data_IF_629908719980
#
_entry.id   IF_629908719980
#
_cell.length_a   1.000
_cell.length_b   1.000
_cell.length_c   1.000
_cell.angle_alpha   90.00
_cell.angle_beta   90.00
_cell.angle_gamma   90.00
#
_symmetry.space_group_name_H-M   'P 1'
#
loop_
_entity.id
_entity.type
_entity.pdbx_description
1 polymer ?
#
# COMPACT_ATOMS: atom_id res chain seq x y z
N UNK A 1 3.02 -11.67 -19.84
CA UNK A 1 4.37 -11.65 -19.27
C UNK A 1 4.19 -10.15 -18.96
N UNK A 2 4.36 -9.04 -19.47
CA UNK A 2 4.31 -7.60 -19.02
C UNK A 2 3.48 -7.20 -17.76
N UNK A 3 1.73 -7.65 -17.85
CA UNK A 3 0.99 -7.51 -16.90
C UNK A 3 1.17 -8.14 -15.39
N UNK A 4 2.02 -9.09 -15.32
CA UNK A 4 2.38 -9.81 -13.96
C UNK A 4 3.38 -8.49 -13.59
N UNK A 5 4.62 -8.48 -14.33
CA UNK A 5 5.41 -7.51 -13.88
C UNK A 5 5.04 -6.28 -13.04
N UNK A 6 3.96 -5.71 -14.28
CA UNK A 6 3.47 -3.90 -13.96
C UNK A 6 2.49 -4.16 -12.50
N UNK A 7 2.01 -5.22 -12.44
CA UNK A 7 1.02 -5.73 -10.80
C UNK A 7 2.01 -5.73 -9.72
N UNK A 8 3.17 -6.37 -9.88
CA UNK A 8 4.32 -6.74 -8.94
C UNK A 8 4.99 -5.51 -8.34
N UNK A 9 5.20 -4.65 -9.48
CA UNK A 9 5.90 -3.13 -9.27
C UNK A 9 4.66 -2.09 -8.29
N UNK A 10 3.70 -2.05 -9.10
CA UNK A 10 2.49 -1.85 -8.15
C UNK A 10 2.97 -1.95 -6.70
N UNK A 11 2.02 -3.39 -6.44
CA UNK A 11 2.22 -3.65 -5.68
C UNK A 11 3.27 -3.46 -4.48
N UNK A 12 4.44 -3.51 -4.79
CA UNK A 12 5.69 -3.32 -4.17
C UNK A 12 5.75 -1.71 -3.66
N UNK A 13 5.65 -0.96 -4.93
CA UNK A 13 5.85 0.55 -4.49
C UNK A 13 4.59 1.11 -3.41
N UNK A 14 3.09 0.25 -3.57
CA UNK A 14 2.16 0.43 -2.76
C UNK A 14 2.43 0.22 -1.29
N UNK A 15 3.25 -1.09 -0.92
CA UNK A 15 3.78 -1.45 -0.01
C UNK A 15 4.61 -0.73 0.68
N UNK A 16 5.76 -0.20 -0.06
CA UNK A 16 6.87 0.77 0.44
C UNK A 16 6.44 2.20 0.72
N UNK A 17 5.49 2.76 0.44
CA UNK A 17 4.51 3.83 0.36
C UNK A 17 3.70 3.85 1.25
N UNK A 18 2.96 2.65 1.90
CA UNK A 18 2.21 2.66 3.44
C UNK A 18 3.47 2.63 4.39
N UNK A 19 4.68 1.64 4.13
CA UNK A 19 5.49 1.70 5.14
C UNK A 19 6.10 3.07 5.40
N UNK A 20 6.31 3.90 4.66
CA UNK A 20 6.83 5.95 4.51
C UNK A 20 5.81 6.12 5.51
N UNK A 21 4.57 6.03 5.11
CA UNK A 21 3.41 6.71 6.22
C UNK A 21 3.28 6.36 7.67
N UNK A 22 3.51 5.15 7.48
CA UNK A 22 3.71 4.49 9.34
C UNK A 22 5.31 5.30 9.81
N UNK A 23 5.83 5.14 9.37
CA UNK A 23 6.90 5.60 10.09
C UNK A 23 6.52 7.26 9.67
N UNK A 24 6.38 7.88 9.26
CA UNK A 24 5.68 9.47 9.42
C UNK A 24 5.05 9.11 10.36
N UNK A 25 3.86 9.09 10.37
CA UNK A 25 3.26 8.87 12.20
C UNK A 25 4.29 8.51 12.87
N UNK A 26 4.78 7.60 12.92
CA UNK A 26 5.42 7.08 14.48
C UNK A 26 6.68 8.34 14.57
N UNK A 27 6.88 9.28 13.54
CA UNK A 27 7.77 9.92 14.39
C UNK A 27 7.21 11.44 14.04
N UNK A 28 5.97 11.93 13.86
CA UNK A 28 4.99 12.74 14.34
C UNK A 28 4.32 12.54 15.95
N UNK A 29 3.88 11.64 16.14
CA UNK A 29 3.84 10.61 17.73
C UNK A 29 4.77 10.88 18.28
N UNK A 30 5.75 10.43 18.13
CA UNK A 30 6.93 10.19 19.33
C UNK A 30 7.84 12.18 19.51
N UNK A 31 7.65 12.69 18.43
CA UNK A 31 7.89 14.25 18.91
C UNK A 31 7.57 14.83 19.92
N UNK A 32 8.51 15.46 20.45
CA UNK A 32 8.29 16.90 22.07
C UNK A 32 6.63 17.84 22.25
N UNK A 33 6.86 17.95 20.64
CA UNK A 33 5.16 18.53 20.69
C UNK A 33 4.30 18.05 19.48
N UNK A 34 3.74 16.72 19.49
CA UNK A 34 2.67 16.05 18.43
C UNK A 34 1.93 17.16 17.43
N UNK A 35 2.02 16.73 15.86
CA UNK A 35 1.74 17.55 15.45
C UNK A 35 0.25 16.67 14.92
N UNK A 36 -0.83 16.85 15.99
CA UNK A 36 -1.96 16.15 15.33
C UNK A 36 -2.75 16.25 14.03
N UNK A 37 -2.56 17.18 13.09
CA UNK A 37 -3.44 17.34 12.21
C UNK A 37 -2.27 16.68 10.99
N UNK A 38 -0.85 16.85 10.95
CA UNK A 38 -0.51 16.38 10.08
C UNK A 38 -0.66 14.81 10.50
N UNK A 39 -0.15 14.22 11.58
CA UNK A 39 -0.78 12.73 12.20
C UNK A 39 -2.01 12.30 11.28
N UNK A 40 -3.10 12.95 11.75
CA UNK A 40 -4.09 12.66 10.76
C UNK A 40 -4.37 12.37 8.98
N UNK A 41 -3.36 13.99 8.59
CA UNK A 41 -2.96 13.40 7.05
C UNK A 41 -2.42 12.32 6.54
N UNK A 42 -1.33 11.78 7.55
CA UNK A 42 -0.72 10.98 6.88
C UNK A 42 -1.76 9.51 7.23
N UNK A 43 -2.37 9.66 8.45
CA UNK A 43 -3.07 8.46 8.18
C UNK A 43 -4.11 8.24 6.99
N UNK A 44 -5.19 9.26 6.78
CA UNK A 44 -5.69 9.35 5.21
C UNK A 44 -5.30 8.30 4.40
N UNK A 45 -3.59 9.49 3.98
CA UNK A 45 -3.09 8.52 2.96
C UNK A 45 -2.56 7.04 2.90
N UNK A 46 -1.73 6.77 4.44
CA UNK A 46 -2.06 5.39 4.52
C UNK A 46 -3.13 4.61 4.57
N UNK A 47 -4.66 5.29 4.30
CA UNK A 47 -5.88 4.60 4.52
C UNK A 47 -6.48 4.60 3.11
N UNK A 48 -5.96 5.23 2.47
CA UNK A 48 -6.11 5.16 0.90
C UNK A 48 -4.91 3.86 0.48
N UNK A 49 -4.00 4.45 0.62
CA UNK A 49 -2.87 3.14 0.35
C UNK A 49 -3.53 1.57 0.63
N UNK A 50 -4.09 1.73 1.63
CA UNK A 50 -3.81 -0.06 2.01
C UNK A 50 -5.44 -0.35 1.31
N UNK A 51 -6.29 0.37 0.77
CA UNK A 51 -7.74 0.40 0.36
C UNK A 51 -6.77 -0.23 -1.40
N UNK A 52 -5.27 0.64 -2.05
CA UNK A 52 -5.41 0.06 -3.19
C UNK A 52 -4.28 -0.87 -3.10
N UNK A 53 -3.56 -1.24 -2.34
CA UNK A 53 -3.30 -2.68 -1.64
C UNK A 53 -3.89 -3.81 -1.62
N UNK A 54 -4.87 -3.75 -1.17
CA UNK A 54 -5.74 -4.76 -1.29
C UNK A 54 -6.29 -5.16 -2.51
N UNK A 55 -7.24 -3.67 -3.39
CA UNK A 55 -7.34 -3.81 -4.65
C UNK A 55 -6.27 -4.42 -5.52
N UNK A 56 -5.09 -4.56 -5.23
CA UNK A 56 -3.99 -5.09 -6.44
C UNK A 56 -3.57 -6.62 -5.52
N UNK A 57 -3.71 -6.79 -4.79
CA UNK A 57 -4.03 -8.18 -3.99
C UNK A 57 -4.95 -8.95 -4.57
N UNK A 58 -5.96 -8.64 -4.99
CA UNK A 58 -7.51 -8.96 -5.80
C UNK A 58 -7.22 -9.41 -7.33
N UNK A 59 -6.69 -8.53 -7.19
CA UNK A 59 -6.35 -8.69 -9.04
C UNK A 59 -5.35 -10.18 -9.15
N UNK A 60 -4.16 -9.90 -8.47
CA UNK A 60 -2.87 -11.09 -7.93
C UNK A 60 -3.48 -11.82 -7.75
N UNK A 61 -4.47 -12.04 -7.23
CA UNK A 61 -5.12 -13.51 -6.93
C UNK A 61 -6.13 -14.04 -7.55
N UNK A 62 -6.61 -12.97 -8.93
CA UNK A 62 -7.82 -13.30 -10.21
C UNK A 62 -6.46 -13.93 -10.92
N UNK A 63 -5.21 -13.19 -11.31
CA UNK A 63 -4.71 -13.65 -12.10
C UNK A 63 -4.05 -14.97 -12.16
N UNK A 64 -3.83 -15.09 -10.48
CA UNK A 64 -3.38 -16.43 -10.12
C UNK A 64 -4.10 -17.37 -10.57
N UNK A 65 -5.31 -17.35 -10.51
CA UNK A 65 -6.29 -18.45 -10.90
C UNK A 65 -6.58 -18.51 -12.45
N UNK A 66 -7.08 -17.52 -12.75
CA UNK A 66 -6.84 -17.74 -14.26
C UNK A 66 -5.89 -18.25 -15.19
N UNK A 67 -4.47 -18.29 -14.35
CA UNK A 67 -3.04 -19.02 -15.14
C UNK A 67 -3.53 -20.57 -14.73
N UNK A 68 -3.47 -20.86 -13.36
CA UNK A 68 -3.84 -22.14 -12.90
C UNK A 68 -5.64 -22.64 -13.82
N UNK A 69 -6.21 -22.06 -14.07
CA UNK A 69 -7.24 -22.70 -14.90
C UNK A 69 -7.35 -22.71 -16.01
N UNK A 70 -6.18 -21.80 -16.99
CA UNK A 70 -5.43 -22.33 -18.21
C UNK A 70 -4.76 -23.27 -18.55
N UNK A 71 -4.13 -23.80 -17.17
CA UNK A 71 -3.39 -25.01 -17.34
C UNK A 71 -4.18 -26.68 -17.25
#
# INVERSE_FOLDING_TARGET
MEINDELEIRLFHTIEQVRRMNEAIRRHQQADEPNAFMIEQFQEVKTRLTKELQDLMSRATEMQWQVAAAQ
#
